data_IF_737788490978
#
_entry.id   IF_737788490978
#
_cell.length_a   1.000
_cell.length_b   1.000
_cell.length_c   1.000
_cell.angle_alpha   90.00
_cell.angle_beta   90.00
_cell.angle_gamma   90.00
#
_symmetry.space_group_name_H-M   'P 1'
#
loop_
_entity.id
_entity.type
_entity.pdbx_description
1 polymer ?
#
# COMPACT_ATOMS: atom_id res chain seq x y z
N UNK A 1 18.69 62.20 21.10
CA UNK A 1 16.98 61.72 20.93
C UNK A 1 17.48 61.24 19.21
N UNK A 2 18.77 60.91 18.97
CA UNK A 2 18.41 60.48 16.70
C UNK A 2 18.04 59.03 16.73
N UNK A 3 18.33 58.00 17.84
CA UNK A 3 18.28 56.42 17.76
C UNK A 3 16.92 56.07 17.03
N UNK A 4 15.92 56.43 18.06
CA UNK A 4 15.10 56.05 17.68
C UNK A 4 14.13 56.23 16.85
N UNK A 5 14.30 56.74 16.11
CA UNK A 5 13.44 56.96 14.34
C UNK A 5 14.15 56.55 13.33
N UNK A 6 15.20 55.90 13.30
CA UNK A 6 16.10 55.31 12.24
C UNK A 6 15.75 54.00 12.45
N UNK A 7 15.71 53.36 13.90
CA UNK A 7 14.86 51.56 14.11
C UNK A 7 13.51 51.92 13.57
N UNK A 8 13.07 52.58 13.84
CA UNK A 8 11.65 52.18 13.30
C UNK A 8 11.45 52.34 11.82
N UNK A 9 12.33 53.35 11.05
CA UNK A 9 11.76 53.38 9.37
C UNK A 9 12.14 51.76 9.28
N UNK A 10 13.55 51.13 9.89
CA UNK A 10 14.41 49.84 9.54
C UNK A 10 13.11 48.66 9.73
N UNK A 11 12.65 48.78 10.28
CA UNK A 11 11.42 47.68 11.36
C UNK A 11 10.80 47.72 10.08
N UNK A 12 10.09 49.15 10.00
CA UNK A 12 9.05 49.22 9.12
C UNK A 12 9.15 48.42 7.79
N UNK A 13 10.48 48.93 6.95
CA UNK A 13 10.63 48.51 5.78
C UNK A 13 11.15 47.02 5.82
N UNK A 14 11.50 46.36 6.88
CA UNK A 14 11.74 44.78 6.78
C UNK A 14 10.17 44.07 6.59
N UNK A 15 9.65 44.64 7.40
CA UNK A 15 8.07 44.31 7.96
C UNK A 15 7.63 44.52 6.31
N UNK A 16 7.31 45.53 5.39
CA UNK A 16 6.75 45.64 4.30
C UNK A 16 7.61 44.65 3.03
N UNK A 17 9.21 44.56 3.49
CA UNK A 17 9.82 43.73 2.51
C UNK A 17 9.57 42.08 2.91
N UNK A 18 9.03 41.61 4.30
CA UNK A 18 8.56 40.19 4.62
C UNK A 18 7.02 40.41 3.87
N UNK A 19 6.33 41.21 4.13
CA UNK A 19 4.90 41.31 3.60
C UNK A 19 4.95 40.73 2.22
N UNK A 20 5.63 42.17 1.34
CA UNK A 20 5.58 41.56 0.20
C UNK A 20 6.28 39.83 -0.22
N UNK A 21 7.36 39.52 0.25
CA UNK A 21 7.57 38.33 -0.47
C UNK A 21 6.96 37.53 0.16
N UNK A 22 5.79 37.23 1.52
CA UNK A 22 4.72 36.46 1.34
C UNK A 22 3.85 36.85 0.70
N UNK A 23 3.13 37.46 0.29
CA UNK A 23 2.46 38.10 -0.85
C UNK A 23 2.46 37.38 -2.58
N UNK A 24 3.71 37.61 -2.80
CA UNK A 24 4.30 37.19 -3.93
C UNK A 24 4.49 35.41 -4.23
N UNK A 25 4.88 35.44 -2.50
CA UNK A 25 4.70 33.37 -2.56
C UNK A 25 3.43 32.77 -2.97
N UNK A 26 2.29 33.75 -2.34
CA UNK A 26 0.93 33.01 -2.59
C UNK A 26 0.26 33.70 -4.22
N UNK A 27 1.47 33.94 -4.62
CA UNK A 27 0.77 33.73 -6.21
C UNK A 27 1.13 32.86 -7.16
N UNK A 28 2.05 31.89 -6.81
CA UNK A 28 2.83 30.40 -7.33
C UNK A 28 2.36 29.44 -6.63
N UNK A 29 0.90 28.82 -6.56
CA UNK A 29 0.60 27.71 -5.95
C UNK A 29 -1.14 27.88 -6.14
N UNK A 30 -1.97 28.39 -6.98
CA UNK A 30 -2.88 28.17 -7.09
C UNK A 30 -2.83 26.51 -8.33
N UNK A 31 -2.35 25.76 -7.02
CA UNK A 31 -3.17 24.25 -7.79
C UNK A 31 -4.28 24.21 -8.51
N UNK A 32 -5.08 23.90 -9.32
CA UNK A 32 -7.00 23.76 -9.59
C UNK A 32 -7.43 23.27 -8.55
N UNK A 33 -8.37 23.57 -7.87
CA UNK A 33 -9.63 23.13 -6.79
C UNK A 33 -10.16 22.84 -8.06
N UNK A 34 -10.27 21.97 -8.48
CA UNK A 34 -11.21 21.44 -9.55
C UNK A 34 -11.01 19.54 -9.86
N UNK A 35 -11.92 19.20 -10.63
CA UNK A 35 -11.96 18.06 -10.50
C UNK A 35 -11.32 17.88 -11.86
N UNK A 36 -10.21 16.83 -12.08
CA UNK A 36 -9.23 16.70 -13.12
C UNK A 36 -8.49 15.30 -13.05
N UNK A 37 -8.14 15.11 -14.71
CA UNK A 37 -7.59 13.82 -14.48
C UNK A 37 -5.86 14.63 -14.38
N UNK A 38 -5.06 13.61 -13.21
CA UNK A 38 -3.23 14.35 -13.88
C UNK A 38 -2.95 12.93 -13.81
N UNK A 39 -1.65 13.18 -14.41
CA UNK A 39 -0.59 12.05 -13.99
C UNK A 39 1.02 12.12 -14.69
N UNK A 40 1.59 11.52 -15.08
CA UNK A 40 3.11 11.67 -15.30
C UNK A 40 3.44 10.38 -16.21
N UNK A 41 3.26 10.84 -17.75
CA UNK A 41 4.17 9.48 -18.61
C UNK A 41 5.43 9.26 -18.44
N UNK A 42 6.08 7.95 -18.10
CA UNK A 42 7.41 7.76 -18.08
C UNK A 42 7.53 6.34 -19.01
N UNK A 43 9.19 6.18 -19.38
CA UNK A 43 9.69 5.16 -19.87
C UNK A 43 11.38 4.62 -19.08
N UNK A 44 11.31 3.97 -18.87
CA UNK A 44 12.90 3.37 -18.23
C UNK A 44 13.00 4.65 -17.15
N UNK A 45 12.19 5.37 -16.53
CA UNK A 45 12.55 6.07 -15.43
C UNK A 45 12.68 7.56 -16.09
N UNK A 46 12.71 7.85 -17.49
CA UNK A 46 12.46 9.40 -17.87
C UNK A 46 11.32 9.89 -18.43
N UNK A 47 10.83 11.10 -18.17
CA UNK A 47 9.48 11.60 -18.46
C UNK A 47 9.74 11.74 -20.09
N UNK A 48 8.42 11.28 -20.83
CA UNK A 48 7.92 10.91 -21.85
C UNK A 48 7.75 12.72 -22.31
N UNK A 49 7.71 13.29 -23.20
CA UNK A 49 6.86 14.89 -23.62
C UNK A 49 6.14 14.23 -24.83
N UNK A 50 4.91 15.57 -25.43
CA UNK A 50 4.83 15.34 -26.27
C UNK A 50 3.43 14.13 -26.80
N UNK A 51 3.17 13.74 -25.97
CA UNK A 51 1.97 12.44 -26.27
C UNK A 51 0.73 13.01 -25.79
N UNK A 52 -0.16 12.99 -26.87
CA UNK A 52 -1.24 13.49 -26.62
C UNK A 52 -2.43 12.36 -25.72
N UNK A 53 -2.95 13.22 -24.80
CA UNK A 53 -4.19 12.67 -24.17
C UNK A 53 -5.69 13.08 -24.18
N UNK A 54 -6.39 12.64 -24.58
CA UNK A 54 -7.98 12.52 -24.74
C UNK A 54 -8.90 12.18 -23.83
N UNK A 55 -9.85 13.07 -23.24
CA UNK A 55 -10.96 12.73 -22.47
C UNK A 55 -12.51 13.08 -22.77
N UNK A 56 -13.26 11.99 -23.07
CA UNK A 56 -14.86 11.49 -23.12
C UNK A 56 -15.26 11.45 -22.32
N UNK A 57 -16.87 12.11 -22.39
CA UNK A 57 -17.54 11.73 -21.54
C UNK A 57 -18.38 10.41 -21.23
N UNK A 58 -19.30 10.31 -20.47
CA UNK A 58 -20.02 8.76 -20.57
C UNK A 58 -20.74 8.75 -21.84
N UNK A 59 -21.00 10.00 -22.56
CA UNK A 59 -22.21 10.34 -23.73
C UNK A 59 -20.89 10.20 -25.16
N UNK A 60 -19.84 10.06 -25.06
CA UNK A 60 -18.58 10.13 -25.92
C UNK A 60 -18.39 11.64 -26.38
N UNK A 61 -18.88 12.88 -26.04
CA UNK A 61 -18.48 14.18 -25.61
C UNK A 61 -17.17 14.18 -25.27
N UNK A 62 -16.73 15.46 -26.40
CA UNK A 62 -14.95 15.43 -26.19
C UNK A 62 -14.84 16.35 -24.71
N UNK A 63 -14.71 16.16 -23.79
CA UNK A 63 -14.71 17.27 -22.81
C UNK A 63 -12.92 18.18 -23.04
N UNK A 64 -11.73 17.37 -23.30
CA UNK A 64 -10.99 18.22 -23.75
C UNK A 64 -9.67 16.95 -23.73
N UNK A 65 -8.48 17.71 -24.32
CA UNK A 65 -7.11 17.31 -24.65
C UNK A 65 -6.13 17.98 -23.91
N UNK A 66 -5.03 17.14 -23.71
CA UNK A 66 -3.74 17.48 -23.24
C UNK A 66 -2.54 16.42 -23.14
N UNK A 67 -1.42 17.63 -23.95
CA UNK A 67 0.21 17.16 -24.09
C UNK A 67 0.86 16.92 -23.33
N UNK A 68 1.58 16.15 -22.70
CA UNK A 68 2.43 15.85 -21.79
C UNK A 68 3.92 16.62 -21.84
N UNK A 69 4.15 17.50 -20.90
CA UNK A 69 5.52 18.52 -21.16
C UNK A 69 6.25 17.51 -21.10
N UNK A 70 7.17 18.41 -21.01
CA UNK A 70 9.20 18.04 -20.94
C UNK A 70 9.41 17.25 -19.66
N UNK A 71 8.64 17.57 -18.56
CA UNK A 71 8.31 16.93 -17.11
C UNK A 71 7.81 15.23 -17.39
N UNK A 72 7.04 15.38 -18.42
CA UNK A 72 6.38 14.29 -18.51
C UNK A 72 4.64 14.05 -17.95
N UNK A 73 4.81 15.57 -17.46
CA UNK A 73 3.10 15.61 -16.54
C UNK A 73 2.35 16.42 -17.69
N UNK A 74 0.99 16.02 -17.43
CA UNK A 74 -0.21 16.34 -17.74
C UNK A 74 -1.00 16.46 -17.13
N UNK A 75 -2.04 17.10 -17.37
CA UNK A 75 -3.13 17.43 -16.77
C UNK A 75 -4.68 17.69 -17.58
N UNK A 76 -5.54 17.30 -17.12
CA UNK A 76 -7.03 17.59 -18.10
C UNK A 76 -8.03 18.32 -16.96
N UNK A 77 -8.35 19.47 -17.25
CA UNK A 77 -9.60 19.48 -16.19
C UNK A 77 -10.94 19.38 -16.68
N UNK A 78 -11.37 18.63 -15.77
CA UNK A 78 -12.80 17.78 -15.72
C UNK A 78 -14.47 19.07 -15.34
N UNK A 79 -15.06 19.40 -16.40
CA UNK A 79 -16.29 19.91 -16.00
C UNK A 79 -17.11 19.74 -14.82
N UNK A 80 -17.11 18.46 -13.88
CA UNK A 80 -17.57 17.98 -13.03
C UNK A 80 -17.45 16.95 -12.13
N UNK A 81 -18.23 16.14 -11.54
CA UNK A 81 -18.31 15.02 -11.06
C UNK A 81 -18.77 13.99 -12.21
N UNK A 82 -18.33 12.62 -12.64
CA UNK A 82 -18.77 12.09 -13.65
C UNK A 82 -18.10 10.76 -14.17
N UNK A 83 -18.44 10.04 -14.74
CA UNK A 83 -17.47 9.18 -15.41
C UNK A 83 -17.28 9.70 -16.82
N UNK A 84 -15.93 9.37 -16.95
CA UNK A 84 -14.90 9.45 -18.43
C UNK A 84 -14.80 8.34 -18.48
N UNK A 85 -13.91 8.64 -19.92
CA UNK A 85 -13.19 7.52 -20.77
C UNK A 85 -11.55 8.53 -21.08
N UNK A 86 -10.81 8.32 -20.83
CA UNK A 86 -9.08 8.63 -20.90
C UNK A 86 -8.47 7.94 -22.06
N UNK A 87 -8.13 8.57 -23.19
CA UNK A 87 -7.32 7.87 -23.93
C UNK A 87 -5.81 8.38 -23.90
N UNK A 88 -5.12 7.56 -24.45
CA UNK A 88 -3.85 7.90 -25.16
C UNK A 88 -3.44 7.43 -26.30
N UNK A 89 -3.15 8.65 -27.16
CA UNK A 89 -2.91 8.99 -28.64
C UNK A 89 -1.34 7.58 -28.84
N UNK A 90 -1.55 6.50 -29.27
CA UNK A 90 -0.62 5.90 -29.91
C UNK A 90 0.39 5.67 -30.63
N UNK A 91 -0.05 7.28 -31.31
CA UNK A 91 0.34 7.08 -32.60
C UNK A 91 1.51 8.54 -32.50
N UNK A 92 1.00 9.42 -31.31
CA UNK A 92 2.11 10.56 -30.59
C UNK A 92 3.17 10.00 -29.87
N UNK A 93 3.42 8.45 -29.62
CA UNK A 93 4.77 8.55 -28.61
C UNK A 93 6.22 8.57 -29.71
N UNK A 94 6.74 8.62 -28.96
CA UNK A 94 8.28 9.04 -29.38
C UNK A 94 8.37 7.91 -30.07
N UNK A 95 9.46 7.51 -30.91
CA UNK A 95 10.09 6.03 -31.50
C UNK A 95 10.56 5.23 -30.70
N UNK A 96 10.55 3.99 -30.34
CA UNK A 96 10.73 2.99 -29.50
C UNK A 96 9.76 3.21 -28.20
N UNK A 97 9.13 3.60 -27.61
CA UNK A 97 8.16 3.66 -26.67
C UNK A 97 6.94 3.25 -27.25
N UNK A 98 6.36 2.26 -26.44
CA UNK A 98 4.77 1.37 -26.43
C UNK A 98 4.45 1.41 -25.07
N UNK A 99 3.11 1.23 -25.22
CA UNK A 99 1.94 1.03 -24.35
C UNK A 99 2.24 -0.31 -24.02
N UNK A 100 2.47 -0.54 -22.50
CA UNK A 100 2.64 -1.66 -21.60
C UNK A 100 1.68 -2.56 -22.14
N UNK A 101 0.46 -1.95 -21.40
CA UNK A 101 -0.74 -2.62 -22.15
C UNK A 101 -1.44 -2.28 -23.16
N UNK A 102 -1.81 -2.67 -24.24
CA UNK A 102 -2.82 -2.00 -25.55
C UNK A 102 -4.12 -2.33 -24.71
N UNK A 103 -4.72 -3.04 -24.26
CA UNK A 103 -5.94 -3.28 -23.64
C UNK A 103 -6.42 -1.79 -22.55
N UNK A 104 -5.28 -1.15 -21.96
CA UNK A 104 -5.41 0.40 -21.10
C UNK A 104 -5.03 1.35 -21.84
N UNK A 105 -5.06 1.38 -23.16
CA UNK A 105 -5.36 2.48 -23.31
C UNK A 105 -6.29 3.58 -23.24
N UNK A 106 -7.64 2.85 -23.39
CA UNK A 106 -9.20 3.63 -22.85
C UNK A 106 -8.66 3.32 -21.53
N UNK A 107 -8.89 4.10 -20.32
CA UNK A 107 -9.24 3.98 -19.15
C UNK A 107 -10.51 4.70 -19.02
N UNK A 108 -11.90 3.66 -18.25
CA UNK A 108 -13.21 4.41 -17.88
C UNK A 108 -12.96 4.62 -16.42
N UNK A 109 -13.08 5.77 -15.96
CA UNK A 109 -12.60 6.36 -14.14
C UNK A 109 -14.06 7.76 -14.08
N UNK A 110 -14.44 7.12 -12.76
CA UNK A 110 -15.41 7.59 -12.21
C UNK A 110 -14.60 8.67 -11.54
N UNK A 111 -14.84 10.12 -11.69
CA UNK A 111 -14.34 11.08 -10.84
C UNK A 111 -15.55 11.67 -9.56
N UNK A 112 -15.36 11.80 -8.57
CA UNK A 112 -15.77 12.96 -7.54
C UNK A 112 -15.60 14.07 -7.16
N UNK A 113 -16.54 14.86 -6.99
CA UNK A 113 -16.47 15.98 -6.69
C UNK A 113 -15.69 16.60 -5.90
N UNK A 114 -15.01 17.63 -6.70
CA UNK A 114 -13.89 18.25 -5.90
C UNK A 114 -12.48 17.60 -5.63
N UNK A 115 -12.06 16.35 -6.33
CA UNK A 115 -10.98 15.64 -6.53
C UNK A 115 -10.38 15.16 -7.79
N UNK A 116 -9.32 15.54 -7.60
CA UNK A 116 -8.14 15.28 -8.87
C UNK A 116 -7.53 13.62 -8.87
N UNK A 117 -8.17 13.37 -10.16
CA UNK A 117 -7.97 11.45 -9.85
C UNK A 117 -6.79 11.14 -10.97
N UNK A 118 -5.75 10.69 -10.68
CA UNK A 118 -4.76 10.27 -11.22
C UNK A 118 -4.57 9.21 -11.94
N UNK A 119 -4.04 9.58 -13.23
CA UNK A 119 -4.59 8.09 -14.37
C UNK A 119 -3.04 8.02 -14.64
N UNK A 120 -3.09 6.20 -14.56
CA UNK A 120 -1.30 5.79 -15.28
C UNK A 120 -1.19 5.06 -16.18
N UNK A 121 -0.80 5.64 -17.27
CA UNK A 121 -0.53 5.10 -18.81
C UNK A 121 0.88 4.19 -18.67
N UNK A 122 1.07 2.97 -17.88
CA UNK A 122 2.20 2.47 -18.45
C UNK A 122 2.77 1.90 -19.02
N UNK A 123 4.29 2.75 -19.71
CA UNK A 123 4.96 2.43 -21.00
C UNK A 123 5.47 1.57 -20.72
N UNK A 124 6.29 0.86 -21.76
CA UNK A 124 7.38 -0.24 -21.50
C UNK A 124 6.75 -1.44 -21.90
N UNK A 125 8.63 -2.31 -22.06
CA UNK A 125 7.70 -4.09 -22.89
C UNK A 125 6.31 -4.18 -22.32
N UNK A 126 5.86 -5.06 -22.87
CA UNK A 126 4.66 -5.99 -22.74
C UNK A 126 4.84 -6.37 -21.29
N UNK A 127 3.85 -6.22 -20.66
CA UNK A 127 3.77 -6.87 -19.09
C UNK A 127 3.77 -8.73 -19.73
N UNK A 128 4.59 -9.31 -18.96
CA UNK A 128 4.55 -10.97 -19.66
C UNK A 128 3.24 -10.73 -18.97
N UNK A 129 2.23 -11.67 -19.80
CA UNK A 129 0.97 -12.23 -18.85
C UNK A 129 1.03 -12.25 -18.08
N UNK A 130 0.58 -12.11 -16.61
CA UNK A 130 0.83 -12.85 -15.55
C UNK A 130 0.31 -14.39 -15.78
N UNK A 131 0.71 -14.51 -14.22
CA UNK A 131 0.42 -16.31 -14.51
C UNK A 131 -1.18 -16.98 -14.65
N UNK A 132 -1.22 -17.32 -15.59
CA UNK A 132 -2.41 -18.05 -15.42
C UNK A 132 -3.35 -18.26 -14.63
N UNK A 133 -4.44 -19.10 -14.70
CA UNK A 133 -5.28 -19.52 -13.50
C UNK A 133 -4.82 -21.07 -13.11
N UNK A 134 -4.21 -21.88 -14.46
CA UNK A 134 -3.59 -23.31 -14.40
C UNK A 134 -2.51 -22.93 -13.71
N UNK A 135 -1.66 -22.18 -13.83
CA UNK A 135 0.24 -22.04 -13.07
C UNK A 135 -0.16 -21.61 -11.49
N UNK A 136 -1.26 -20.55 -11.17
CA UNK A 136 -1.82 -20.08 -10.09
C UNK A 136 -2.52 -21.26 -9.15
N UNK A 137 -3.04 -22.37 -9.91
CA UNK A 137 -3.49 -23.51 -8.82
C UNK A 137 -2.48 -24.39 -9.14
N UNK A 138 -1.68 -24.70 -9.79
CA UNK A 138 -0.20 -25.59 -9.74
C UNK A 138 0.63 -24.85 -8.76
N UNK A 139 1.02 -23.57 -8.47
CA UNK A 139 1.26 -23.14 -7.53
C UNK A 139 0.81 -23.39 -6.12
N UNK A 140 -0.43 -23.32 -5.96
CA UNK A 140 -1.16 -23.09 -5.05
C UNK A 140 -1.08 -24.75 -3.86
N UNK A 141 -1.48 -25.70 -5.10
CA UNK A 141 -0.89 -26.93 -4.87
C UNK A 141 0.47 -26.90 -4.53
N UNK A 142 1.29 -26.39 -5.13
CA UNK A 142 2.92 -26.87 -5.14
C UNK A 142 3.26 -26.20 -3.44
N UNK A 143 2.89 -24.81 -3.02
CA UNK A 143 2.81 -24.37 -2.09
C UNK A 143 2.07 -25.15 -0.64
N UNK A 144 1.17 -25.72 -1.00
CA UNK A 144 -0.32 -26.67 -0.06
C UNK A 144 1.20 -28.26 0.47
N UNK A 145 1.21 -28.77 -0.66
CA UNK A 145 2.58 -29.27 -0.63
C UNK A 145 3.68 -29.31 0.13
N UNK A 146 4.51 -28.10 0.18
CA UNK A 146 5.56 -27.87 0.87
C UNK A 146 5.03 -27.99 2.51
N UNK A 147 3.69 -26.76 2.57
CA UNK A 147 3.21 -26.59 3.83
C UNK A 147 2.93 -28.63 4.18
N UNK A 148 2.65 -29.21 3.71
CA UNK A 148 2.08 -30.51 3.97
C UNK A 148 3.46 -31.15 4.43
N UNK A 149 4.62 -30.91 3.47
CA UNK A 149 5.54 -31.77 4.16
C UNK A 149 6.14 -31.50 5.35
N UNK A 150 5.82 -30.60 5.71
CA UNK A 150 6.68 -29.63 7.14
C UNK A 150 5.93 -30.17 8.06
N UNK A 151 4.41 -30.27 8.40
CA UNK A 151 3.81 -30.72 8.80
C UNK A 151 3.86 -32.67 8.75
N UNK A 152 4.05 -33.19 7.83
CA UNK A 152 4.27 -34.51 7.58
C UNK A 152 5.42 -35.01 8.73
N UNK A 153 6.72 -34.39 8.21
CA UNK A 153 8.33 -34.36 9.31
C UNK A 153 7.60 -34.20 10.56
N UNK A 154 6.98 -33.11 11.17
CA UNK A 154 6.59 -33.02 12.32
C UNK A 154 5.68 -34.29 13.07
N UNK A 155 4.93 -34.71 12.04
CA UNK A 155 4.03 -36.18 12.80
C UNK A 155 5.04 -37.14 12.66
N UNK A 156 5.97 -37.31 11.71
CA UNK A 156 6.84 -38.70 11.70
C UNK A 156 7.50 -38.47 13.02
N UNK A 157 8.19 -37.08 13.46
CA UNK A 157 9.05 -37.13 14.70
C UNK A 157 7.81 -37.80 15.90
N UNK A 158 6.63 -37.24 15.32
CA UNK A 158 6.06 -37.78 16.92
C UNK A 158 5.62 -39.28 16.48
N UNK A 159 5.61 -39.78 15.68
CA UNK A 159 4.95 -41.10 15.57
C UNK A 159 6.46 -41.86 15.80
N UNK A 160 7.55 -41.42 15.25
CA UNK A 160 8.82 -42.23 15.78
C UNK A 160 9.46 -42.30 17.36
N UNK A 161 8.59 -41.17 17.99
CA UNK A 161 8.95 -41.30 19.46
C UNK A 161 8.17 -41.92 20.12
N UNK A 162 6.58 -42.24 19.75
CA UNK A 162 5.53 -43.06 20.29
C UNK A 162 5.60 -44.66 19.95
N UNK A 163 6.33 -44.50 18.52
CA UNK A 163 6.46 -46.04 18.18
C UNK A 163 7.91 -46.79 18.62
N UNK A 164 8.95 -45.88 19.45
CA UNK A 164 9.67 -46.24 19.97
C UNK A 164 10.01 -46.98 21.60
N UNK A 165 9.37 -45.52 21.99
CA UNK A 165 8.96 -45.75 23.59
C UNK A 165 8.06 -46.58 23.98
N UNK A 166 7.13 -47.22 23.23
CA UNK A 166 6.07 -48.41 22.99
C UNK A 166 4.84 -47.58 24.33
N UNK A 167 4.65 -46.45 25.00
CA UNK A 167 4.23 -46.05 26.03
C UNK A 167 3.71 -44.78 25.14
N UNK A 168 2.56 -44.73 25.34
CA UNK A 168 1.24 -43.26 24.87
C UNK A 168 1.84 -42.66 26.16
N UNK A 169 2.56 -41.80 26.14
CA UNK A 169 2.61 -40.93 27.74
C UNK A 169 1.47 -39.51 27.37
N UNK A 170 0.27 -40.40 28.21
CA UNK A 170 -0.92 -39.73 28.45
C UNK A 170 -0.92 -38.30 29.13
N UNK A 171 0.13 -38.23 30.08
CA UNK A 171 0.14 -37.18 30.91
C UNK A 171 0.97 -36.28 29.77
N UNK A 172 1.36 -35.60 29.11
CA UNK A 172 1.78 -35.07 28.26
C UNK A 172 0.97 -34.06 27.78
N UNK A 173 -0.45 -34.54 27.02
CA UNK A 173 -1.47 -33.94 26.55
C UNK A 173 -2.17 -33.22 28.06
N UNK A 174 -2.29 -34.53 29.62
CA UNK A 174 -2.89 -33.54 30.20
C UNK A 174 -2.47 -32.18 30.77
N UNK A 175 -0.77 -32.57 30.92
CA UNK A 175 0.09 -31.55 31.90
C UNK A 175 -0.08 -30.06 30.92
N UNK A 176 -0.40 -30.39 29.58
CA UNK A 176 -0.41 -28.83 28.77
C UNK A 176 -1.62 -28.31 28.39
N UNK A 177 -2.89 -29.47 28.69
CA UNK A 177 -4.61 -28.89 28.95
C UNK A 177 -4.61 -27.87 30.47
N UNK A 178 -3.82 -28.38 31.42
CA UNK A 178 -3.96 -28.10 32.77
C UNK A 178 -2.89 -26.94 32.69
N UNK A 179 -1.53 -26.76 32.18
CA UNK A 179 -1.21 -25.60 31.85
C UNK A 179 -1.67 -24.46 31.23
N UNK A 180 -2.81 -24.36 30.15
CA UNK A 180 -3.48 -23.78 29.65
C UNK A 180 -4.58 -23.22 30.73
N UNK A 181 -4.97 -24.17 31.40
CA UNK A 181 -6.03 -23.83 32.30
C UNK A 181 -5.52 -23.00 33.34
N UNK A 182 -4.69 -23.12 34.10
CA UNK A 182 -3.54 -22.27 35.03
C UNK A 182 -3.29 -21.03 34.77
N UNK A 183 -2.82 -20.86 33.33
CA UNK A 183 -2.28 -19.82 32.88
C UNK A 183 -3.64 -18.60 32.50
N UNK A 184 -4.69 -19.35 31.97
CA UNK A 184 -5.96 -18.38 32.13
C UNK A 184 -6.48 -18.00 33.28
N UNK A 185 -6.34 -19.09 34.36
CA UNK A 185 -7.03 -19.19 35.75
C UNK A 185 -6.34 -17.37 36.08
N UNK A 186 -4.59 -18.12 36.22
CA UNK A 186 -3.79 -16.35 36.71
C UNK A 186 -3.96 -14.92 35.88
N UNK A 187 -4.45 -15.46 34.66
CA UNK A 187 -4.81 -14.10 34.06
C UNK A 187 -6.16 -13.48 33.88
N UNK A 188 -7.18 -14.11 33.75
CA UNK A 188 -8.39 -14.07 34.52
C UNK A 188 -9.05 -13.11 35.75
N UNK A 189 -9.50 -12.41 35.25
CA UNK A 189 -10.09 -11.09 36.30
C UNK A 189 -9.83 -11.25 38.00
N UNK A 190 -9.82 -12.23 38.44
CA UNK A 190 -9.07 -12.73 40.16
C UNK A 190 -8.35 -12.50 40.39
N UNK A 191 -7.37 -12.30 39.25
CA UNK A 191 -5.54 -12.31 39.36
C UNK A 191 -4.77 -10.94 38.58
N UNK A 192 -5.44 -10.97 37.49
CA UNK A 192 -5.35 -9.79 36.39
C UNK A 192 -3.84 -9.21 36.15
N UNK A 193 -2.67 -10.78 36.31
CA UNK A 193 -1.38 -11.02 35.42
C UNK A 193 -1.37 -10.79 34.43
N UNK A 194 -0.34 -10.09 33.80
CA UNK A 194 0.41 -9.96 32.47
C UNK A 194 0.49 -11.13 32.45
N UNK A 195 0.10 -10.97 30.62
CA UNK A 195 -0.26 -12.77 30.04
C UNK A 195 1.31 -13.40 30.36
N UNK A 196 2.41 -12.95 30.67
CA UNK A 196 4.25 -12.96 30.26
C UNK A 196 3.62 -13.61 31.95
N UNK A 197 3.88 -13.26 32.83
CA UNK A 197 4.03 -13.37 34.11
C UNK A 197 2.95 -14.69 34.58
N UNK A 198 1.59 -14.27 34.37
CA UNK A 198 0.58 -15.23 34.31
C UNK A 198 1.02 -17.04 33.45
N UNK A 199 1.40 -17.09 32.23
CA UNK A 199 2.26 -17.99 31.60
C UNK A 199 3.22 -18.82 32.54
N UNK A 200 4.01 -18.04 32.86
CA UNK A 200 5.68 -17.83 33.51
C UNK A 200 5.01 -18.84 35.14
N UNK A 201 4.36 -18.42 35.71
CA UNK A 201 3.34 -18.72 36.96
C UNK A 201 2.28 -20.22 36.69
N UNK A 202 2.05 -20.34 35.77
CA UNK A 202 1.70 -21.85 35.21
C UNK A 202 2.52 -22.86 34.59
N UNK A 203 3.58 -22.35 33.85
CA UNK A 203 4.78 -23.23 34.23
C UNK A 203 5.44 -24.00 35.07
N UNK A 204 5.49 -23.09 36.13
CA UNK A 204 6.11 -23.15 37.40
C UNK A 204 5.28 -24.04 38.36
N UNK A 205 3.76 -23.95 38.18
CA UNK A 205 2.84 -24.52 38.62
C UNK A 205 2.74 -26.01 38.23
N UNK A 206 2.61 -25.95 37.35
CA UNK A 206 2.13 -27.08 36.28
C UNK A 206 3.73 -28.37 36.50
N UNK A 207 4.50 -27.38 36.28
CA UNK A 207 5.98 -28.08 36.66
C UNK A 207 6.37 -28.73 37.88
N UNK A 208 5.53 -28.45 39.25
CA UNK A 208 5.88 -28.50 40.61
C UNK A 208 4.53 -29.63 40.77
N UNK A 209 3.45 -29.34 39.95
CA UNK A 209 2.32 -30.44 40.05
C UNK A 209 2.92 -31.84 39.44
N UNK A 210 3.12 -31.73 38.28
CA UNK A 210 3.45 -32.67 37.20
C UNK A 210 4.96 -33.56 38.50
N UNK A 211 6.21 -32.73 38.57
CA UNK A 211 7.41 -33.72 39.27
C UNK A 211 6.98 -33.95 40.73
N UNK A 212 6.14 -33.66 41.20
CA UNK A 212 5.91 -34.24 42.70
C UNK A 212 4.88 -35.71 42.50
N UNK A 213 4.16 -35.69 41.37
CA UNK A 213 4.07 -37.29 41.04
C UNK A 213 4.40 -38.46 40.65
N UNK A 214 5.72 -38.09 39.89
CA UNK A 214 6.98 -38.77 39.43
C UNK A 214 7.44 -39.33 40.94
#
# INVERSE_FOLDING_TARGET
MSNARSLRSVVALVAVAVLSLFLFASAQAQDGEGEAFSGTLRFGGEPVEGVRISVVDAAGETVGDAVTGADGRWRIELPGPGTYRATIDTATLPEGVTLRDPERQTLEVTVTAGRSRPLIFALGEPASRGPNVGEKLAQAVLNGVKFGLIIAMCAIGLSLIFGLTGLINFAHGELVTLGAILAWYFNADTFGAPLILAGALAVVVAGAAGGGVE
#
